data_IF_245451570661
#
_entry.id   IF_245451570661
#
_cell.length_a   1.000
_cell.length_b   1.000
_cell.length_c   1.000
_cell.angle_alpha   90.00
_cell.angle_beta   90.00
_cell.angle_gamma   90.00
#
_symmetry.space_group_name_H-M   'P 1'
#
loop_
_entity.id
_entity.type
_entity.pdbx_description
1 polymer ?
#
# COMPACT_ATOMS: atom_id res chain seq x y z
N UNK A 1 -1.60 2.33 40.27
CA UNK A 1 -0.85 3.84 39.93
C UNK A 1 -1.45 4.07 38.55
N UNK A 2 -0.40 3.32 37.71
CA UNK A 2 -0.84 3.51 36.45
C UNK A 2 -2.28 3.53 35.92
N UNK A 3 -3.21 2.53 36.40
CA UNK A 3 -4.42 3.17 36.21
C UNK A 3 -5.10 4.11 36.26
N UNK A 4 -4.74 4.58 37.64
CA UNK A 4 -5.67 5.72 38.10
C UNK A 4 -4.92 7.04 37.52
N UNK A 5 -3.99 7.09 37.33
CA UNK A 5 -3.44 8.46 36.49
C UNK A 5 -4.13 8.41 34.95
N UNK A 6 -3.92 6.73 34.03
CA UNK A 6 -4.60 6.69 33.04
C UNK A 6 -6.34 7.18 33.30
N UNK A 7 -6.71 7.20 34.21
CA UNK A 7 -8.27 7.47 34.75
C UNK A 7 -8.39 9.14 35.16
N UNK A 8 -7.12 9.67 35.62
CA UNK A 8 -7.49 11.13 36.04
C UNK A 8 -6.83 11.86 34.53
N UNK A 9 -5.99 11.22 33.70
CA UNK A 9 -5.59 11.94 32.89
C UNK A 9 -6.61 12.11 31.63
N UNK A 10 -7.51 10.91 31.69
CA UNK A 10 -8.34 11.07 30.41
C UNK A 10 -9.89 11.67 31.14
N UNK A 11 -9.75 11.67 32.40
CA UNK A 11 -10.64 12.66 32.90
C UNK A 11 -10.82 14.59 32.22
N UNK A 12 -9.69 15.03 32.17
CA UNK A 12 -8.98 16.27 31.91
C UNK A 12 -9.45 16.38 30.26
N UNK A 13 -8.90 15.03 29.81
CA UNK A 13 -9.75 15.19 28.35
C UNK A 13 -11.30 15.27 27.81
N UNK A 14 -11.80 14.31 28.94
CA UNK A 14 -13.34 14.51 28.51
C UNK A 14 -14.15 15.69 28.97
N UNK A 15 -13.17 16.62 29.48
CA UNK A 15 -14.23 17.62 29.66
C UNK A 15 -14.52 18.62 28.45
N UNK A 16 -15.74 18.72 28.55
CA UNK A 16 -16.70 19.59 27.30
C UNK A 16 -16.16 20.89 27.27
N UNK A 17 -15.47 21.77 28.01
CA UNK A 17 -14.78 22.86 28.19
C UNK A 17 -13.46 22.62 27.04
N UNK A 18 -12.94 21.48 27.68
CA UNK A 18 -11.67 21.78 27.08
C UNK A 18 -11.47 20.80 25.24
N UNK A 19 -13.21 20.05 24.90
CA UNK A 19 -13.48 19.50 23.50
C UNK A 19 -14.03 20.88 22.84
N UNK A 20 -15.24 21.52 22.98
CA UNK A 20 -15.15 23.05 22.48
C UNK A 20 -14.07 24.04 22.18
N UNK A 21 -13.33 24.23 22.79
CA UNK A 21 -12.00 25.29 22.65
C UNK A 21 -10.75 24.14 22.45
N UNK A 22 -10.83 22.87 21.90
CA UNK A 22 -9.20 22.05 21.78
C UNK A 22 -7.93 22.87 21.95
N UNK A 23 -8.27 23.61 20.51
CA UNK A 23 -6.84 24.34 20.32
C UNK A 23 -6.41 25.15 21.36
N UNK A 24 -6.78 25.51 22.07
CA UNK A 24 -6.38 26.74 23.24
C UNK A 24 -6.16 26.12 24.28
N UNK A 25 -7.06 25.22 24.91
CA UNK A 25 -6.99 24.28 25.25
C UNK A 25 -5.29 23.36 25.46
N UNK A 26 -4.87 22.51 24.66
CA UNK A 26 -3.85 22.02 23.97
C UNK A 26 -2.73 22.94 23.97
N UNK A 27 -2.52 24.27 23.72
CA UNK A 27 -1.41 25.10 24.08
C UNK A 27 -1.79 25.30 25.28
N UNK A 28 -2.04 25.76 26.02
CA UNK A 28 -2.22 26.00 27.50
C UNK A 28 -1.46 24.89 28.23
N UNK A 29 -2.42 23.26 28.00
CA UNK A 29 -1.88 22.63 28.44
C UNK A 29 -0.02 22.35 28.67
N UNK A 30 0.31 22.11 26.92
CA UNK A 30 1.47 22.30 26.71
C UNK A 30 2.21 23.27 27.27
N UNK A 31 1.67 24.86 27.57
CA UNK A 31 2.65 25.58 28.42
C UNK A 31 2.87 25.04 29.58
N UNK A 32 2.01 24.70 30.48
CA UNK A 32 1.47 23.94 31.55
C UNK A 32 2.90 23.00 31.97
N UNK A 33 3.30 22.31 31.04
CA UNK A 33 3.64 20.83 31.18
C UNK A 33 5.53 21.51 31.13
N UNK A 34 5.83 22.58 30.28
CA UNK A 34 7.19 23.19 30.47
C UNK A 34 7.51 24.05 31.32
N UNK A 35 6.06 24.75 31.81
CA UNK A 35 6.47 25.56 33.18
C UNK A 35 6.64 24.14 34.63
N UNK A 36 6.35 23.02 34.36
CA UNK A 36 6.28 21.70 35.35
C UNK A 36 7.67 21.55 35.16
N UNK A 37 7.68 21.01 33.81
CA UNK A 37 9.25 20.69 33.94
C UNK A 37 10.50 21.78 34.49
N UNK A 38 10.36 22.80 33.81
CA UNK A 38 11.03 23.82 34.04
C UNK A 38 11.44 24.15 35.91
N UNK A 39 10.04 24.38 36.31
CA UNK A 39 10.58 24.19 38.00
C UNK A 39 10.73 22.54 38.87
N UNK A 40 10.59 21.28 37.95
CA UNK A 40 11.20 20.23 38.38
C UNK A 40 12.62 20.65 38.25
N UNK A 41 13.20 20.73 37.59
CA UNK A 41 14.39 21.10 37.05
C UNK A 41 15.03 21.77 38.45
N UNK A 42 14.36 23.41 38.92
CA UNK A 42 15.40 23.45 39.72
C UNK A 42 14.93 22.89 41.07
N UNK A 43 13.87 22.02 41.27
CA UNK A 43 13.63 21.67 42.97
C UNK A 43 14.48 20.45 42.91
N UNK A 44 14.70 19.41 41.96
CA UNK A 44 15.32 18.12 41.79
C UNK A 44 15.08 17.69 43.18
N UNK A 45 13.43 17.35 43.37
CA UNK A 45 12.96 16.60 44.32
C UNK A 45 12.24 15.13 43.71
N UNK A 46 12.48 14.55 44.18
CA UNK A 46 11.62 12.69 44.06
C UNK A 46 10.43 12.48 43.80
N UNK A 47 9.49 13.63 44.67
CA UNK A 47 7.54 13.52 44.58
C UNK A 47 7.59 14.31 43.61
N UNK A 48 8.56 15.35 42.81
CA UNK A 48 8.05 16.29 42.02
C UNK A 48 7.87 15.64 41.08
N UNK A 49 9.24 14.50 40.13
CA UNK A 49 9.52 14.05 38.94
C UNK A 49 8.48 12.94 39.10
N UNK A 50 7.76 12.19 40.48
CA UNK A 50 6.39 11.36 40.19
C UNK A 50 5.06 12.49 39.67
N UNK A 51 5.50 13.76 39.68
CA UNK A 51 3.80 14.79 39.54
C UNK A 51 4.56 15.20 38.30
N UNK A 52 5.87 15.15 37.59
CA UNK A 52 5.68 15.77 36.05
C UNK A 52 5.42 14.47 35.54
N UNK A 53 5.93 13.20 35.83
CA UNK A 53 5.46 11.91 34.91
C UNK A 53 4.14 11.83 34.94
N UNK A 54 3.37 11.98 35.88
CA UNK A 54 1.23 11.73 35.70
C UNK A 54 1.18 12.93 34.63
N UNK A 55 1.81 14.13 34.75
CA UNK A 55 0.82 14.96 33.80
C UNK A 55 1.34 15.20 32.57
N UNK A 56 2.78 14.29 32.15
CA UNK A 56 3.34 13.73 30.62
C UNK A 56 2.16 13.24 30.35
N UNK A 57 2.00 12.05 31.14
CA UNK A 57 1.45 10.79 30.47
C UNK A 57 0.42 10.70 29.24
N UNK A 58 -0.55 11.92 29.23
CA UNK A 58 -1.16 12.08 28.04
C UNK A 58 -0.12 11.98 26.32
N UNK A 59 0.60 13.12 26.89
CA UNK A 59 1.34 12.84 25.83
C UNK A 59 2.54 12.07 25.48
N UNK A 60 2.32 11.26 26.45
CA UNK A 60 3.33 9.77 26.11
C UNK A 60 2.74 8.89 25.40
N UNK A 61 1.71 9.22 26.04
CA UNK A 61 0.57 7.89 25.46
C UNK A 61 0.64 8.34 23.98
N UNK A 62 0.31 9.91 23.19
CA UNK A 62 0.00 10.70 22.16
C UNK A 62 1.44 10.26 21.26
N UNK A 63 2.66 9.73 22.02
CA UNK A 63 3.84 10.14 21.42
C UNK A 63 4.06 8.27 20.89
N UNK A 64 3.63 7.66 22.15
CA UNK A 64 4.29 5.99 21.68
C UNK A 64 2.97 5.33 20.59
N UNK A 65 1.83 6.15 20.56
CA UNK A 65 0.79 5.79 19.19
C UNK A 65 1.50 6.66 18.24
N UNK A 66 2.06 7.39 18.42
CA UNK A 66 2.75 7.72 16.91
C UNK A 66 3.54 7.02 15.96
N UNK A 67 4.43 6.72 17.22
CA UNK A 67 5.95 6.32 17.05
C UNK A 67 5.43 4.58 16.18
N UNK A 68 4.09 3.80 16.65
CA UNK A 68 3.68 2.98 16.12
C UNK A 68 2.89 3.26 14.32
N UNK A 69 2.55 4.31 14.82
CA UNK A 69 1.65 4.68 13.41
C UNK A 69 2.44 5.04 12.43
N UNK A 70 3.38 6.03 12.79
CA UNK A 70 4.34 6.51 11.21
C UNK A 70 5.26 5.26 10.86
N UNK A 71 5.45 4.26 11.25
CA UNK A 71 5.75 2.99 10.60
C UNK A 71 5.05 2.21 9.66
N UNK A 72 3.41 2.62 10.29
CA UNK A 72 2.23 1.66 9.43
C UNK A 72 2.08 2.35 8.26
N UNK A 73 1.93 3.73 8.26
CA UNK A 73 1.42 5.14 7.38
C UNK A 73 2.70 4.51 6.34
N UNK A 74 3.97 4.70 6.69
CA UNK A 74 4.68 4.73 5.71
C UNK A 74 4.88 3.45 4.85
N UNK A 75 4.81 2.68 5.37
CA UNK A 75 4.30 0.87 5.05
C UNK A 75 3.13 1.20 3.97
N UNK A 76 2.05 1.57 4.61
CA UNK A 76 0.58 2.04 3.45
C UNK A 76 1.41 2.93 1.97
N UNK A 77 1.75 3.83 2.25
CA UNK A 77 2.28 4.59 1.56
C UNK A 77 3.32 3.86 0.27
N UNK A 78 3.91 2.55 0.97
CA UNK A 78 5.10 2.10 -0.03
C UNK A 78 3.90 1.25 -0.96
N UNK A 79 2.57 0.77 -0.25
CA UNK A 79 1.92 -0.38 -1.00
C UNK A 79 1.07 0.41 -2.11
N UNK A 80 0.54 1.60 -1.62
CA UNK A 80 -0.27 2.73 -2.57
C UNK A 80 1.13 3.11 -3.84
N UNK A 81 2.39 3.39 -3.70
CA UNK A 81 3.15 3.86 -3.93
C UNK A 81 3.39 2.14 -5.75
N UNK A 82 3.92 1.26 -4.76
CA UNK A 82 3.67 0.28 -5.79
C UNK A 82 2.58 -0.04 -6.65
N UNK A 83 1.20 -0.02 -6.23
CA UNK A 83 0.18 -0.45 -7.32
C UNK A 83 0.28 0.91 -7.97
N UNK A 84 0.16 2.44 -7.77
CA UNK A 84 0.18 3.33 -8.88
C UNK A 84 1.03 3.22 -9.70
N UNK A 85 2.51 2.91 -9.37
CA UNK A 85 3.29 2.74 -10.55
C UNK A 85 2.94 1.35 -11.45
N UNK A 86 2.30 0.71 -10.71
CA UNK A 86 1.79 -0.35 -11.64
C UNK A 86 0.24 -0.18 -12.56
N UNK A 87 -0.36 0.54 -12.12
CA UNK A 87 -1.09 1.35 -13.25
C UNK A 87 -0.47 2.29 -13.99
N UNK A 88 -0.16 2.70 -13.50
CA UNK A 88 0.80 3.93 -14.61
C UNK A 88 1.47 3.60 -15.69
N UNK A 89 1.89 2.00 -15.68
CA UNK A 89 2.44 1.36 -17.09
C UNK A 89 1.52 1.57 -18.07
N UNK A 90 0.52 0.60 -17.88
CA UNK A 90 -0.87 0.57 -18.45
C UNK A 90 -0.97 1.78 -18.84
N UNK A 91 -1.26 2.74 -18.55
CA UNK A 91 -2.17 3.87 -18.74
C UNK A 91 -1.47 5.25 -19.75
N UNK A 92 -0.08 4.98 -19.37
CA UNK A 92 0.90 4.94 -20.21
C UNK A 92 0.97 4.68 -21.54
N UNK A 93 0.96 3.54 -21.55
CA UNK A 93 0.96 2.41 -22.67
C UNK A 93 -0.28 2.58 -24.07
N UNK A 94 -1.46 2.48 -22.88
CA UNK A 94 -2.95 3.65 -23.89
C UNK A 94 -2.80 4.93 -24.34
N UNK A 95 -2.23 5.47 -23.28
CA UNK A 95 -2.24 6.97 -24.00
C UNK A 95 -0.69 6.92 -25.39
N UNK A 96 -0.10 6.31 -25.20
CA UNK A 96 1.18 6.16 -26.30
C UNK A 96 0.53 5.87 -28.03
N UNK A 97 -0.22 4.47 -27.53
CA UNK A 97 -1.04 3.81 -28.46
C UNK A 97 -1.91 4.48 -29.53
N UNK A 98 -2.34 5.43 -28.31
CA UNK A 98 -3.84 6.47 -28.81
C UNK A 98 -3.14 7.72 -29.89
N UNK A 99 -1.83 8.06 -29.55
CA UNK A 99 -1.06 9.20 -29.64
C UNK A 99 -0.47 8.44 -31.15
N UNK A 100 0.04 7.79 -31.29
CA UNK A 100 0.44 7.11 -32.74
C UNK A 100 -0.51 6.11 -33.31
N UNK A 101 -2.03 6.81 -33.25
CA UNK A 101 -2.79 6.10 -34.31
C UNK A 101 -3.11 4.67 -34.08
N UNK A 102 -2.83 3.83 -33.23
CA UNK A 102 -2.74 2.54 -33.12
C UNK A 102 -3.96 1.51 -32.81
N UNK A 103 -4.45 2.41 -32.37
CA UNK A 103 -5.63 1.73 -32.11
C UNK A 103 -6.31 2.94 -31.57
N UNK A 104 -8.03 3.21 -32.53
CA UNK A 104 -8.89 4.00 -32.41
C UNK A 104 -10.24 3.24 -32.26
N UNK A 105 -10.33 2.67 -31.78
CA UNK A 105 -11.78 1.39 -31.70
C UNK A 105 -11.96 0.84 -30.23
N UNK A 106 -11.00 1.25 -29.47
CA UNK A 106 -11.55 0.84 -27.59
C UNK A 106 -12.94 1.54 -27.05
N UNK A 107 -13.50 0.56 -26.93
CA UNK A 107 -15.01 1.01 -25.97
C UNK A 107 -14.48 1.08 -24.61
N UNK A 108 -15.02 2.02 -23.81
CA UNK A 108 -14.47 2.70 -22.29
C UNK A 108 -14.87 0.85 -21.80
N UNK A 109 -15.42 0.46 -21.92
CA UNK A 109 -15.25 -1.14 -20.84
C UNK A 109 -14.27 -1.96 -21.18
N UNK A 110 -13.79 -2.16 -22.58
CA UNK A 110 -12.60 -2.47 -23.26
C UNK A 110 -11.34 -1.68 -22.64
N UNK A 111 -11.45 -0.30 -22.35
CA UNK A 111 -10.60 0.08 -22.01
C UNK A 111 -10.04 -0.20 -20.36
N UNK A 112 -11.28 -0.33 -19.64
CA UNK A 112 -11.35 -0.53 -18.28
C UNK A 112 -10.67 -1.88 -18.38
N UNK A 113 -11.09 -2.80 -18.69
CA UNK A 113 -11.01 -4.53 -19.02
C UNK A 113 -9.98 -4.26 -19.20
N UNK A 114 -9.07 -3.64 -20.35
CA UNK A 114 -7.61 -3.94 -20.29
C UNK A 114 -6.64 -3.37 -19.40
N UNK A 115 -6.94 -2.23 -19.00
CA UNK A 115 -6.26 -1.39 -18.00
C UNK A 115 -6.00 -2.34 -16.86
N UNK A 116 -7.08 -2.83 -16.29
CA UNK A 116 -7.33 -3.28 -14.92
C UNK A 116 -5.95 -4.58 -14.99
N UNK A 117 -6.29 -5.89 -15.91
CA UNK A 117 -5.76 -6.57 -16.68
C UNK A 117 -4.35 -6.80 -16.22
N UNK A 118 -3.91 -6.00 -17.23
CA UNK A 118 -2.45 -5.18 -17.30
C UNK A 118 -1.87 -5.04 -15.87
N UNK A 119 -2.74 -4.01 -15.32
CA UNK A 119 -2.06 -3.49 -14.29
C UNK A 119 -1.71 -4.48 -13.35
N UNK A 120 -2.84 -5.44 -13.57
CA UNK A 120 -2.60 -7.18 -11.88
C UNK A 120 -1.82 -7.55 -12.89
N UNK A 121 -1.78 -7.89 -13.73
CA UNK A 121 -0.36 -8.51 -14.83
C UNK A 121 1.02 -8.41 -14.46
N UNK A 122 1.12 -6.85 -14.54
CA UNK A 122 2.47 -6.16 -14.42
C UNK A 122 2.91 -6.36 -12.47
N UNK A 123 1.57 -6.33 -11.83
CA UNK A 123 2.04 -6.21 -10.28
C UNK A 123 2.35 -7.61 -9.92
N UNK A 124 1.93 -8.21 -10.53
CA UNK A 124 2.76 -9.71 -10.31
C UNK A 124 3.68 -10.09 -11.40
N UNK A 125 4.00 -10.45 -12.38
CA UNK A 125 5.13 -10.61 -13.66
C UNK A 125 6.19 -9.60 -13.03
N UNK A 126 6.05 -8.23 -12.71
CA UNK A 126 7.38 -7.44 -12.57
C UNK A 126 7.47 -7.39 -11.29
N UNK A 127 6.84 -7.77 -10.30
CA UNK A 127 7.34 -7.24 -8.98
C UNK A 127 8.69 -7.01 -8.38
N UNK A 128 9.93 -7.90 -8.87
CA UNK A 128 11.20 -7.11 -8.38
C UNK A 128 11.19 -6.22 -9.37
N UNK A 129 11.01 -5.48 -10.44
CA UNK A 129 11.49 -3.99 -10.77
C UNK A 129 10.29 -3.19 -10.46
N UNK A 130 9.38 -3.36 -9.87
CA UNK A 130 8.33 -2.28 -9.47
C UNK A 130 8.88 -2.54 -7.34
N UNK A 131 8.99 -3.54 -7.40
CA UNK A 131 9.91 -2.74 -5.67
C UNK A 131 11.05 -2.12 -5.71
N UNK A 132 11.89 -2.82 -6.70
CA UNK A 132 13.18 -1.54 -7.23
C UNK A 132 12.52 -0.09 -7.24
N UNK A 133 11.67 0.06 -8.35
CA UNK A 133 10.96 1.34 -8.68
C UNK A 133 10.63 1.85 -6.99
N UNK A 134 9.59 0.98 -6.52
CA UNK A 134 9.28 1.74 -5.12
C UNK A 134 10.75 2.22 -4.26
N UNK A 135 11.34 1.31 -4.03
CA UNK A 135 12.81 2.00 -3.17
C UNK A 135 13.69 3.51 -3.57
N UNK A 136 13.04 3.50 -4.80
CA UNK A 136 14.23 4.45 -5.38
C UNK A 136 13.06 5.99 -5.15
N UNK A 137 11.71 5.48 -5.55
CA UNK A 137 10.97 6.57 -5.52
C UNK A 137 10.81 7.06 -3.97
N UNK A 138 10.53 6.29 -3.52
CA UNK A 138 10.06 6.43 -1.83
C UNK A 138 10.72 7.64 -1.69
N UNK A 139 9.88 8.72 -0.44
CA UNK A 139 10.39 9.52 0.39
C UNK A 139 11.25 8.64 1.94
N UNK A 140 10.98 8.07 2.20
CA UNK A 140 11.60 7.09 3.01
C UNK A 140 12.43 6.54 2.66
N UNK A 141 13.60 7.29 3.29
CA UNK A 141 14.94 7.10 2.38
C UNK A 141 15.16 5.86 3.43
N UNK A 142 15.26 4.39 3.23
CA UNK A 142 15.15 3.45 3.81
C UNK A 142 16.75 3.23 3.65
N UNK A 143 17.38 3.23 3.28
CA UNK A 143 19.02 3.53 2.72
C UNK A 143 19.66 4.31 3.65
N UNK A 144 18.97 5.42 3.85
CA UNK A 144 19.83 6.76 4.71
C UNK A 144 19.38 7.19 5.58
N UNK A 145 18.22 7.07 6.15
CA UNK A 145 17.81 7.37 7.47
C UNK A 145 18.29 6.87 8.98
N UNK A 146 18.97 7.09 9.61
CA UNK A 146 19.57 6.44 10.96
C UNK A 146 18.28 6.44 11.68
N UNK A 147 16.90 7.50 11.94
CA UNK A 147 16.03 6.92 12.81
C UNK A 147 14.69 6.05 12.06
N UNK A 148 15.04 5.27 11.32
CA UNK A 148 13.94 4.56 10.34
C UNK A 148 14.87 3.06 9.99
N UNK A 149 15.62 2.97 10.41
CA UNK A 149 16.65 2.19 10.88
C UNK A 149 15.93 0.73 11.87
N UNK A 150 15.75 1.55 13.34
CA UNK A 150 15.39 0.27 14.27
C UNK A 150 14.12 -0.11 13.78
N UNK A 151 13.57 -0.03 12.57
CA UNK A 151 11.67 -0.46 12.31
C UNK A 151 12.03 -1.52 11.23
N UNK A 152 13.54 -1.50 10.66
CA UNK A 152 13.91 -2.50 9.72
C UNK A 152 12.37 -2.35 8.39
N UNK A 153 12.00 -1.16 8.03
CA UNK A 153 11.15 -0.62 7.12
C UNK A 153 11.28 -1.74 5.69
N UNK A 154 12.29 -1.77 5.26
CA UNK A 154 13.05 -2.42 3.61
C UNK A 154 12.50 -3.85 3.88
N UNK A 155 12.77 -4.66 5.29
CA UNK A 155 11.91 -5.95 5.73
C UNK A 155 10.76 -5.97 5.63
N UNK A 156 9.85 -4.79 6.15
CA UNK A 156 8.63 -4.94 6.13
C UNK A 156 8.27 -5.12 4.53
N UNK A 157 8.77 -4.35 4.22
CA UNK A 157 8.36 -3.43 2.87
C UNK A 157 8.51 -4.39 1.65
N UNK A 158 9.48 -5.57 1.95
CA UNK A 158 9.92 -6.53 1.03
C UNK A 158 8.96 -7.69 1.28
N UNK A 159 8.41 -8.07 2.53
CA UNK A 159 7.55 -8.59 3.18
C UNK A 159 5.93 -8.61 2.05
N UNK A 160 5.81 -7.63 3.21
CA UNK A 160 3.93 -6.88 2.33
C UNK A 160 4.03 -6.95 0.84
N UNK A 161 5.29 -6.79 -0.12
CA UNK A 161 5.65 -6.66 -1.94
C UNK A 161 6.04 -7.95 -1.97
N UNK A 162 6.34 -8.82 -1.35
CA UNK A 162 6.36 -10.20 -1.79
C UNK A 162 5.87 -10.95 -3.03
N UNK A 163 5.57 -11.19 -3.88
CA UNK A 163 4.75 -11.57 -5.00
C UNK A 163 3.54 -12.27 -3.93
N UNK A 164 3.72 -13.60 -3.23
CA UNK A 164 2.71 -13.83 -2.91
C UNK A 164 1.70 -13.05 -2.09
N UNK A 165 2.30 -12.21 -1.51
CA UNK A 165 1.30 -11.19 -1.02
C UNK A 165 0.67 -9.94 -1.41
N UNK A 166 1.52 -9.39 -2.82
CA UNK A 166 0.98 -8.85 -3.55
C UNK A 166 -0.31 -9.04 -4.25
N UNK A 167 -0.12 -10.97 -5.09
CA UNK A 167 -0.83 -11.86 -5.30
C UNK A 167 -2.31 -11.66 -4.44
N UNK A 168 -2.14 -12.02 -3.45
CA UNK A 168 -3.38 -11.73 -1.91
C UNK A 168 -4.01 -10.13 -2.14
N UNK A 169 -2.92 -9.10 -2.41
CA UNK A 169 -3.59 -7.88 -1.95
C UNK A 169 -4.44 -7.52 -3.16
N UNK A 170 -4.04 -8.06 -4.35
CA UNK A 170 -5.11 -8.31 -5.67
C UNK A 170 -6.23 -9.12 -5.39
N UNK A 171 -6.33 -10.48 -4.71
CA UNK A 171 -7.40 -10.64 -4.83
C UNK A 171 -8.65 -10.36 -4.00
N UNK A 172 -7.52 -9.30 -2.44
CA UNK A 172 -8.50 -8.85 -1.57
C UNK A 172 -9.25 -7.73 -2.04
N UNK A 173 -8.37 -7.11 -3.76
CA UNK A 173 -9.23 -5.37 -4.06
C UNK A 173 -10.20 -6.05 -4.86
N UNK A 174 -10.68 -7.14 -5.40
CA UNK A 174 -11.23 -8.48 -6.26
C UNK A 174 -12.43 -8.55 -5.09
N UNK A 175 -12.30 -9.11 -4.45
CA UNK A 175 -13.55 -9.24 -3.46
C UNK A 175 -14.04 -8.24 -3.14
N UNK A 176 -12.93 -7.35 -2.76
CA UNK A 176 -13.99 -5.79 -2.26
C UNK A 176 -14.63 -5.17 -3.41
N UNK A 177 -14.15 -5.25 -4.43
CA UNK A 177 -14.37 -4.77 -5.47
C UNK A 177 -16.10 -5.32 -6.29
N UNK A 178 -15.73 -6.50 -5.93
CA UNK A 178 -17.47 -7.59 -5.95
C UNK A 178 -18.18 -7.63 -5.29
N UNK A 179 -17.88 -7.35 -4.06
CA UNK A 179 -18.92 -7.16 -3.15
C UNK A 179 -19.50 -5.96 -3.01
N UNK A 180 -18.76 -4.65 -3.37
CA UNK A 180 -19.47 -3.68 -3.75
C UNK A 180 -20.30 -3.70 -5.27
N UNK A 181 -20.00 -4.54 -5.90
CA UNK A 181 -20.25 -4.53 -7.57
C UNK A 181 -22.34 -5.40 -7.22
N UNK A 182 -22.06 -6.49 -5.82
CA UNK A 182 -23.34 -7.17 -6.04
C UNK A 182 -24.19 -6.27 -5.25
N UNK A 183 -23.68 -5.74 -4.43
CA UNK A 183 -24.81 -4.62 -3.64
C UNK A 183 -25.13 -3.89 -4.36
N UNK A 184 -24.78 -3.31 -5.33
CA UNK A 184 -25.52 -2.18 -6.36
C UNK A 184 -26.00 -2.93 -6.83
N UNK A 185 -25.98 -3.75 -7.82
CA UNK A 185 -26.67 -4.76 -8.45
C UNK A 185 -27.71 -5.40 -7.94
N UNK A 186 -27.76 -5.52 -6.54
CA UNK A 186 -28.96 -6.53 -5.96
C UNK A 186 -29.99 -4.75 -5.90
N UNK A 187 -29.96 -3.54 -5.89
CA UNK A 187 -30.49 -2.25 -5.67
C UNK A 187 -31.02 -1.93 -7.38
N UNK A 188 -30.73 -2.89 -8.19
CA UNK A 188 -31.37 -2.40 -9.61
C UNK A 188 -30.15 -1.19 -10.26
N UNK A 189 -29.22 -0.66 -9.01
CA UNK A 189 -28.00 0.16 -10.13
C UNK A 189 -26.60 -0.41 -10.22
N UNK A 190 -26.12 0.40 -10.69
CA UNK A 190 -24.49 0.38 -11.26
C UNK A 190 -23.67 1.12 -10.52
N UNK A 191 -22.46 0.28 -10.26
CA UNK A 191 -21.49 1.61 -9.42
C UNK A 191 -20.82 2.50 -10.31
N UNK A 192 -20.62 2.01 -11.52
CA UNK A 192 -19.88 3.01 -12.75
C UNK A 192 -21.04 3.36 -13.38
N UNK A 193 -20.60 4.44 -14.78
CA UNK A 193 -21.94 4.65 -15.27
C UNK A 193 -22.79 3.43 -16.39
N UNK A 194 -22.52 2.61 -16.61
CA UNK A 194 -23.05 1.52 -17.15
C UNK A 194 -22.59 0.06 -16.70
N UNK A 195 -23.10 -0.64 -16.72
CA UNK A 195 -23.37 -2.22 -15.94
C UNK A 195 -22.37 -2.82 -16.92
N UNK A 196 -21.94 -2.74 -18.18
CA UNK A 196 -20.92 -3.27 -19.08
C UNK A 196 -19.69 -3.17 -18.39
N UNK A 197 -19.38 -1.74 -17.91
CA UNK A 197 -17.79 -1.71 -17.51
C UNK A 197 -17.81 -2.38 -16.26
N UNK A 198 -19.04 -2.11 -15.20
CA UNK A 198 -19.10 -3.16 -13.86
C UNK A 198 -18.48 -4.73 -14.40
N UNK A 199 -18.84 -5.34 -15.74
CA UNK A 199 -18.97 -6.68 -16.11
C UNK A 199 -17.40 -6.52 -16.75
N UNK A 200 -16.64 -5.65 -16.85
CA UNK A 200 -15.47 -5.82 -17.48
C UNK A 200 -14.64 -5.63 -16.61
N UNK A 201 -14.79 -5.30 -15.41
CA UNK A 201 -14.14 -5.35 -13.99
C UNK A 201 -14.11 -6.86 -13.39
N UNK A 202 -15.20 -7.34 -13.29
CA UNK A 202 -15.90 -8.54 -13.36
C UNK A 202 -14.66 -9.55 -14.00
N UNK A 203 -14.77 -8.93 -15.44
CA UNK A 203 -14.02 -9.95 -16.28
C UNK A 203 -12.06 -10.21 -16.58
N UNK A 204 -12.34 -9.00 -16.01
CA UNK A 204 -10.52 -8.99 -15.89
C UNK A 204 -10.41 -9.90 -14.52
N UNK A 205 -11.24 -10.07 -13.42
CA UNK A 205 -11.08 -10.42 -12.22
C UNK A 205 -10.89 -12.28 -12.99
N UNK A 206 -11.79 -12.85 -13.20
CA UNK A 206 -11.87 -13.84 -13.94
C UNK A 206 -10.77 -14.48 -14.61
N UNK A 207 -10.15 -13.35 -15.79
CA UNK A 207 -8.65 -13.32 -15.89
C UNK A 207 -8.01 -13.70 -15.64
N UNK A 208 -8.12 -12.88 -14.61
CA UNK A 208 -6.86 -12.70 -13.48
C UNK A 208 -6.47 -14.05 -12.89
N UNK A 209 -7.62 -15.11 -12.32
CA UNK A 209 -8.12 -16.61 -11.54
C UNK A 209 -7.14 -16.93 -12.63
N UNK A 210 -7.58 -16.41 -13.91
CA UNK A 210 -7.08 -17.83 -14.74
C UNK A 210 -5.69 -17.85 -15.15
N UNK A 211 -5.17 -16.22 -15.23
CA UNK A 211 -3.87 -16.50 -15.05
C UNK A 211 -2.84 -16.82 -13.90
N UNK A 212 -3.34 -16.42 -12.83
CA UNK A 212 -2.75 -16.75 -11.92
C UNK A 212 -2.80 -18.30 -11.80
N UNK A 213 -3.38 -19.33 -11.94
CA UNK A 213 -3.93 -20.79 -12.16
C UNK A 213 -2.93 -21.22 -13.18
N UNK A 214 -2.77 -20.76 -14.34
CA UNK A 214 -1.83 -21.10 -15.33
C UNK A 214 -0.57 -20.90 -15.30
N UNK A 215 -0.40 -19.59 -14.51
CA UNK A 215 1.08 -19.21 -14.03
C UNK A 215 1.86 -20.16 -12.78
N UNK A 216 0.75 -20.74 -12.00
CA UNK A 216 1.31 -21.50 -10.88
C UNK A 216 1.34 -23.18 -11.54
N UNK A 217 0.32 -23.60 -12.11
CA UNK A 217 0.92 -24.98 -13.40
C UNK A 217 2.03 -24.81 -13.90
N UNK A 218 2.72 -23.37 -14.96
CA UNK A 218 3.79 -23.39 -15.38
C UNK A 218 5.05 -23.15 -14.67
N UNK A 219 4.93 -22.93 -13.40
CA UNK A 219 6.39 -23.32 -12.13
C UNK A 219 6.70 -24.90 -12.13
N UNK A 220 5.41 -25.72 -12.44
CA UNK A 220 5.28 -26.95 -11.78
C UNK A 220 5.80 -28.02 -13.17
N UNK A 221 5.73 -27.39 -14.08
CA UNK A 221 5.86 -27.61 -15.52
C UNK A 221 7.59 -27.94 -15.57
N UNK A 222 8.61 -28.95 -15.89
CA UNK A 222 9.77 -28.83 -16.55
C UNK A 222 10.13 -27.79 -17.71
N UNK A 223 8.72 -27.59 -18.41
CA UNK A 223 8.66 -26.39 -19.18
C UNK A 223 8.88 -25.10 -19.31
N UNK A 224 10.26 -24.74 -19.65
CA UNK A 224 10.64 -23.36 -19.58
C UNK A 224 10.59 -22.61 -20.94
N UNK A 225 10.14 -21.85 -21.24
CA UNK A 225 9.56 -20.91 -22.76
C UNK A 225 10.82 -20.51 -23.00
N UNK A 226 11.59 -20.64 -22.04
CA UNK A 226 13.09 -19.96 -22.79
C UNK A 226 14.05 -20.89 -23.54
N UNK A 227 13.49 -22.61 -22.70
CA UNK A 227 14.19 -23.86 -23.59
C UNK A 227 13.48 -24.18 -24.66
N UNK A 228 12.26 -23.76 -24.57
CA UNK A 228 11.38 -23.97 -25.96
C UNK A 228 11.87 -23.07 -27.12
N UNK A 229 12.38 -21.78 -26.63
CA UNK A 229 12.72 -21.04 -27.88
C UNK A 229 13.78 -20.88 -28.10
N UNK A 230 15.27 -21.81 -27.14
CA UNK A 230 16.35 -22.22 -27.04
C UNK A 230 16.24 -23.52 -28.35
N UNK A 231 15.19 -24.47 -28.12
CA UNK A 231 15.35 -25.42 -29.38
C UNK A 231 14.50 -24.92 -30.59
N UNK A 232 13.63 -23.93 -30.55
CA UNK A 232 13.14 -24.05 -31.88
C UNK A 232 14.42 -23.05 -32.77
N UNK A 233 14.68 -22.14 -31.99
CA UNK A 233 16.32 -21.19 -33.05
C UNK A 233 17.22 -22.39 -33.55
N UNK A 234 17.81 -23.38 -32.46
CA UNK A 234 18.84 -24.39 -32.80
C UNK A 234 18.06 -25.34 -33.72
N UNK A 235 16.79 -25.70 -34.21
CA UNK A 235 15.97 -26.59 -35.23
C UNK A 235 15.93 -25.23 -36.16
N UNK A 236 15.67 -24.38 -36.11
CA UNK A 236 16.02 -23.46 -37.24
C UNK A 236 17.55 -23.35 -37.82
N UNK A 237 18.32 -22.95 -36.94
CA UNK A 237 20.27 -22.63 -36.98
C UNK A 237 20.79 -24.24 -37.92
N UNK A 238 20.08 -25.35 -37.62
CA UNK A 238 20.24 -26.65 -38.27
C UNK A 238 19.88 -26.86 -39.57
N UNK A 239 18.30 -26.12 -39.79
CA UNK A 239 18.13 -26.15 -41.08
C UNK A 239 18.79 -25.46 -42.02
N UNK A 240 18.82 -24.38 -41.48
CA UNK A 240 19.97 -23.32 -42.68
C UNK A 240 21.46 -23.78 -43.04
N UNK A 241 21.56 -24.58 -41.35
CA UNK A 241 23.44 -25.32 -42.09
C UNK A 241 23.50 -26.63 -42.65
N UNK A 242 22.09 -27.07 -43.20
CA UNK A 242 22.31 -28.24 -43.76
C UNK A 242 21.61 -28.23 -45.62
N UNK A 243 21.21 -26.94 -45.58
CA UNK A 243 21.26 -26.72 -46.56
C UNK A 243 21.90 -25.66 -47.41
N UNK A 244 22.81 -25.49 -46.76
CA UNK A 244 24.16 -25.16 -47.39
C UNK A 244 25.53 -25.77 -48.16
#
# INVERSE_FOLDING_TARGET
MAITVLIVSSSLFANETFQKNFLFSLVTYIATLILIYVLGSFLKNKHFDIFTTIFSYPLIIIYTTLVVLIPFWLLLMHIGLYFVIAFLIPELLYKGLMYLNLIDFVTMPTTVYLKITLTVFISVLFNPILRGIVYRISPARLNSSEKLKPYELGKLTDYFLSTNNVKFFVYAFYVVALLMTNYFNFQGDSISSNIETDKSILQSFVTFIAFDRTFALMKQLDFKPSGLLEKIYKSILYKVNKDV
#
